data_IF_440725096474
#
_entry.id   IF_440725096474
#
_cell.length_a   1.000
_cell.length_b   1.000
_cell.length_c   1.000
_cell.angle_alpha   90.00
_cell.angle_beta   90.00
_cell.angle_gamma   90.00
#
_symmetry.space_group_name_H-M   'P 1'
#
loop_
_entity.id
_entity.type
_entity.pdbx_description
1 polymer ?
#
# COMPACT_ATOMS: atom_id res chain seq x y z
N UNK A 1 -34.54 -23.33 73.76
CA UNK A 1 -33.84 -24.06 73.01
C UNK A 1 -34.75 -24.27 71.61
N UNK A 2 -34.47 -23.22 70.94
CA UNK A 2 -35.21 -23.28 69.07
C UNK A 2 -34.27 -23.71 68.53
N UNK A 3 -34.33 -24.58 67.75
CA UNK A 3 -34.10 -25.87 66.92
C UNK A 3 -34.52 -25.26 65.43
N UNK A 4 -33.47 -24.22 64.64
CA UNK A 4 -33.49 -24.10 63.68
C UNK A 4 -33.62 -25.60 62.38
N UNK A 5 -34.67 -25.69 61.73
CA UNK A 5 -34.84 -26.64 60.87
C UNK A 5 -34.63 -26.04 59.28
N UNK A 6 -32.92 -26.29 59.25
CA UNK A 6 -32.53 -26.43 57.82
C UNK A 6 -33.13 -27.38 56.91
N UNK A 7 -33.70 -26.10 55.70
CA UNK A 7 -34.99 -26.81 54.93
C UNK A 7 -33.58 -26.98 53.41
N UNK A 8 -33.20 -28.16 53.63
CA UNK A 8 -32.37 -28.63 53.07
C UNK A 8 -33.07 -29.20 51.60
N UNK A 9 -33.49 -28.05 50.72
CA UNK A 9 -34.03 -28.36 49.88
C UNK A 9 -33.41 -28.68 48.57
N UNK A 10 -33.62 -29.95 48.37
CA UNK A 10 -33.06 -30.63 47.16
C UNK A 10 -33.50 -30.09 45.94
N UNK A 11 -32.47 -29.65 45.16
CA UNK A 11 -32.83 -29.01 44.24
C UNK A 11 -32.49 -30.37 42.99
N UNK A 12 -33.48 -30.60 42.98
CA UNK A 12 -33.73 -32.05 41.40
C UNK A 12 -32.70 -32.00 40.68
N UNK A 13 -32.20 -33.01 40.50
CA UNK A 13 -30.81 -33.14 39.92
C UNK A 13 -31.43 -32.99 38.04
N UNK A 14 -32.69 -32.72 37.84
CA UNK A 14 -33.04 -33.06 36.46
C UNK A 14 -33.39 -31.31 36.52
N UNK A 15 -33.23 -30.25 37.11
CA UNK A 15 -32.91 -28.49 37.28
C UNK A 15 -31.40 -28.46 36.69
N UNK A 16 -30.45 -29.96 37.08
CA UNK A 16 -29.06 -29.20 36.99
C UNK A 16 -28.37 -29.74 35.52
N UNK A 17 -29.14 -31.03 35.04
CA UNK A 17 -29.29 -31.39 33.39
C UNK A 17 -29.93 -30.72 32.90
N UNK A 18 -31.46 -29.80 32.78
CA UNK A 18 -31.57 -28.91 32.07
C UNK A 18 -30.83 -28.05 31.97
N UNK A 19 -30.18 -27.07 32.58
CA UNK A 19 -29.32 -26.27 32.74
C UNK A 19 -27.83 -26.31 32.35
N UNK A 20 -27.46 -27.25 32.14
CA UNK A 20 -26.33 -27.77 31.53
C UNK A 20 -26.38 -27.92 29.66
N UNK A 21 -27.23 -28.37 29.46
CA UNK A 21 -28.04 -28.25 28.13
C UNK A 21 -28.50 -27.54 27.62
N UNK A 22 -29.23 -26.28 28.37
CA UNK A 22 -28.94 -24.80 27.69
C UNK A 22 -28.17 -24.14 27.60
N UNK A 23 -27.24 -24.32 28.65
CA UNK A 23 -25.76 -23.44 28.76
C UNK A 23 -24.81 -24.61 27.46
N UNK A 24 -24.71 -25.53 26.95
CA UNK A 24 -24.51 -26.10 26.03
C UNK A 24 -25.15 -25.65 24.44
N UNK A 25 -26.03 -25.91 24.72
CA UNK A 25 -26.71 -25.08 23.50
C UNK A 25 -26.38 -23.82 22.95
N UNK A 26 -26.33 -22.65 24.14
CA UNK A 26 -25.93 -21.19 23.89
C UNK A 26 -24.79 -21.26 23.32
N UNK A 27 -23.19 -22.14 23.72
CA UNK A 27 -22.17 -22.17 23.59
C UNK A 27 -21.99 -22.64 22.29
N UNK A 28 -23.12 -23.57 21.54
CA UNK A 28 -22.69 -24.12 20.55
C UNK A 28 -23.18 -22.96 18.89
N UNK A 29 -23.78 -21.92 19.27
CA UNK A 29 -24.02 -20.97 18.41
C UNK A 29 -23.01 -20.06 18.51
N UNK A 30 -22.03 -20.38 16.89
CA UNK A 30 -21.28 -19.13 16.63
C UNK A 30 -21.80 -17.69 16.74
N UNK A 31 -21.36 -17.17 17.61
CA UNK A 31 -21.70 -15.54 18.01
C UNK A 31 -21.53 -15.20 16.41
N UNK A 32 -22.61 -14.73 15.50
CA UNK A 32 -22.60 -14.16 14.93
C UNK A 32 -22.59 -12.76 15.28
N UNK A 33 -21.48 -12.16 15.49
CA UNK A 33 -20.95 -10.75 15.71
C UNK A 33 -21.01 -10.39 14.59
N UNK A 34 -22.52 -9.57 14.19
CA UNK A 34 -22.70 -8.54 13.49
C UNK A 34 -22.83 -7.48 13.65
N UNK A 35 -21.19 -7.18 13.40
CA UNK A 35 -20.66 -5.74 13.28
C UNK A 35 -20.95 -5.09 12.47
N UNK A 36 -22.36 -4.40 12.33
CA UNK A 36 -22.99 -3.19 11.71
C UNK A 36 -22.09 -2.37 11.65
N UNK A 37 -21.26 -2.17 10.64
CA UNK A 37 -20.65 -0.67 10.16
C UNK A 37 -21.41 0.49 11.07
N UNK A 38 -20.98 1.42 11.70
CA UNK A 38 -21.77 2.50 11.79
C UNK A 38 -21.70 3.38 10.60
N UNK A 39 -22.97 3.80 9.64
CA UNK A 39 -22.57 4.58 8.73
C UNK A 39 -21.81 5.88 9.07
N UNK A 40 -20.97 6.28 8.14
CA UNK A 40 -19.73 7.03 8.24
C UNK A 40 -20.24 8.67 8.39
N UNK A 41 -19.57 9.57 8.53
CA UNK A 41 -20.45 10.94 8.23
C UNK A 41 -19.48 11.35 7.55
N UNK A 42 -19.78 11.89 6.02
CA UNK A 42 -19.33 12.75 5.11
C UNK A 42 -19.37 13.80 5.16
N UNK A 43 -20.45 14.42 5.98
CA UNK A 43 -20.25 16.56 5.80
C UNK A 43 -21.18 16.25 7.16
N UNK A 44 -21.27 17.38 7.84
CA UNK A 44 -21.75 17.99 9.02
C UNK A 44 -21.97 19.81 8.67
N UNK A 45 -23.01 20.11 8.88
CA UNK A 45 -22.97 21.57 8.88
C UNK A 45 -23.94 22.03 10.86
N UNK A 46 -23.33 22.51 11.61
CA UNK A 46 -23.82 22.90 12.79
C UNK A 46 -25.69 23.37 12.37
N UNK A 47 -25.22 24.79 11.67
CA UNK A 47 -26.53 25.67 11.46
C UNK A 47 -26.59 26.28 10.24
N UNK A 48 -27.17 26.46 9.13
CA UNK A 48 -27.37 27.64 8.10
C UNK A 48 -28.55 28.26 7.84
N UNK A 49 -29.01 29.59 7.51
CA UNK A 49 -30.07 30.66 7.56
C UNK A 49 -30.59 30.25 5.82
N UNK A 50 -31.54 29.92 5.46
CA UNK A 50 -31.69 29.61 3.96
C UNK A 50 -32.92 31.01 3.42
N UNK A 51 -32.69 31.65 2.66
CA UNK A 51 -33.85 32.96 2.09
C UNK A 51 -33.93 32.85 0.63
N UNK A 52 -34.76 33.11 0.32
CA UNK A 52 -35.08 33.68 -1.46
C UNK A 52 -34.05 33.97 -2.42
N UNK A 53 -33.62 34.45 -1.85
CA UNK A 53 -31.55 35.45 -2.01
C UNK A 53 -30.66 34.52 -2.12
N UNK A 54 -30.88 33.95 -0.99
CA UNK A 54 -29.55 33.12 -0.68
C UNK A 54 -29.67 31.51 0.05
N UNK A 55 -29.82 30.89 -1.53
CA UNK A 55 -29.99 29.25 -1.07
C UNK A 55 -29.04 28.78 -0.66
N UNK A 56 -29.07 27.67 0.22
CA UNK A 56 -28.38 27.15 0.78
C UNK A 56 -26.69 26.11 -0.12
N UNK A 57 -26.18 25.53 -0.35
CA UNK A 57 -25.07 24.84 -1.14
C UNK A 57 -24.01 24.42 -0.14
N UNK A 58 -24.24 23.16 0.13
CA UNK A 58 -22.82 22.66 1.27
C UNK A 58 -22.26 22.27 0.73
N UNK A 59 -21.25 22.88 -0.37
CA UNK A 59 -20.26 22.54 -1.15
C UNK A 59 -20.18 21.29 -1.70
N UNK A 60 -18.84 20.78 -2.41
CA UNK A 60 -18.47 19.44 -2.79
C UNK A 60 -18.31 18.80 -1.59
N UNK A 61 -19.13 17.34 -1.73
CA UNK A 61 -19.01 16.54 -0.77
C UNK A 61 -18.21 15.15 -1.75
N UNK A 62 -17.61 14.18 -1.43
CA UNK A 62 -16.88 13.76 -2.01
C UNK A 62 -17.43 11.84 -1.56
N UNK A 63 -18.69 11.66 -2.31
CA UNK A 63 -19.39 10.63 -2.06
C UNK A 63 -19.25 9.44 -2.95
N UNK A 64 -18.20 9.41 -3.71
CA UNK A 64 -17.86 8.07 -4.79
C UNK A 64 -17.73 6.57 -3.65
N UNK A 65 -16.67 6.64 -2.93
CA UNK A 65 -17.10 5.53 -2.41
C UNK A 65 -17.46 5.36 -1.56
N UNK A 66 -18.96 5.58 -1.22
CA UNK A 66 -20.19 5.59 -0.28
C UNK A 66 -21.27 4.68 -0.91
N UNK A 67 -21.79 3.98 -0.24
CA UNK A 67 -23.22 3.61 -0.59
C UNK A 67 -24.32 3.62 0.48
N UNK A 68 -25.53 3.66 0.35
CA UNK A 68 -26.61 4.02 1.04
C UNK A 68 -26.47 5.27 1.37
N UNK A 69 -26.28 6.20 0.64
CA UNK A 69 -26.09 7.67 1.43
C UNK A 69 -27.54 8.00 1.79
N UNK A 70 -27.23 9.15 2.54
CA UNK A 70 -28.08 9.92 3.34
C UNK A 70 -28.54 10.87 3.89
N UNK A 71 -29.38 12.05 3.91
CA UNK A 71 -29.51 12.95 4.32
C UNK A 71 -30.31 13.21 5.67
N UNK A 72 -29.77 13.88 6.55
CA UNK A 72 -30.77 14.30 8.18
C UNK A 72 -30.46 15.85 8.46
N UNK A 73 -32.01 16.47 8.70
CA UNK A 73 -31.04 18.04 9.13
C UNK A 73 -32.50 18.11 9.95
N UNK A 74 -32.60 18.95 11.38
CA UNK A 74 -33.91 19.91 11.47
C UNK A 74 -33.66 21.28 10.55
N UNK A 75 -35.64 21.12 10.72
CA UNK A 75 -35.55 22.82 10.23
C UNK A 75 -36.43 23.48 10.60
N UNK A 76 -36.44 24.94 11.07
CA UNK A 76 -37.47 25.80 11.88
C UNK A 76 -38.10 26.94 10.37
N UNK A 77 -39.13 26.30 10.03
CA UNK A 77 -39.59 27.12 8.86
C UNK A 77 -40.75 27.84 9.41
N UNK A 78 -40.80 28.48 10.79
CA UNK A 78 -41.95 29.43 11.43
C UNK A 78 -42.15 31.02 10.41
N UNK A 79 -40.95 31.16 9.73
CA UNK A 79 -41.25 32.24 9.01
C UNK A 79 -41.32 31.93 7.62
N UNK A 80 -41.73 31.18 7.07
CA UNK A 80 -42.19 31.07 5.87
C UNK A 80 -44.10 31.09 6.45
N UNK A 81 -44.22 32.09 6.74
CA UNK A 81 -45.93 32.67 6.47
C UNK A 81 -46.52 32.90 6.08
N UNK A 82 -46.33 32.94 4.44
CA UNK A 82 -47.24 33.55 3.58
C UNK A 82 -47.77 32.05 2.71
N UNK A 83 -49.06 32.42 1.84
CA UNK A 83 -49.67 31.50 1.41
C UNK A 83 -49.39 31.38 0.41
N UNK A 84 -48.83 29.89 0.56
CA UNK A 84 -48.02 28.77 -0.25
C UNK A 84 -46.34 29.15 -0.79
N UNK A 85 -45.70 29.63 0.65
CA UNK A 85 -44.28 29.67 0.74
C UNK A 85 -43.91 27.86 0.76
N UNK A 86 -42.42 27.71 1.21
CA UNK A 86 -42.21 26.78 1.04
C UNK A 86 -40.75 26.57 0.98
N UNK A 87 -39.95 25.52 1.59
CA UNK A 87 -38.49 25.12 0.71
C UNK A 87 -38.48 23.89 0.21
N UNK A 88 -37.56 23.33 -1.02
CA UNK A 88 -37.37 22.38 -1.61
C UNK A 88 -35.64 22.08 -0.85
N UNK A 89 -35.74 20.76 -0.85
CA UNK A 89 -34.23 20.66 -0.84
C UNK A 89 -33.85 18.92 -1.37
N UNK A 90 -32.95 18.73 -1.65
CA UNK A 90 -32.79 17.98 -2.71
C UNK A 90 -31.12 17.75 -2.72
N UNK A 91 -30.30 17.02 -4.29
CA UNK A 91 -29.03 17.14 -4.38
C UNK A 91 -28.82 17.12 -5.92
N UNK A 92 -27.43 17.35 -5.81
CA UNK A 92 -26.99 17.45 -7.34
C UNK A 92 -25.40 17.46 -7.47
N UNK A 93 -24.83 17.35 -8.88
CA UNK A 93 -23.46 17.56 -8.56
C UNK A 93 -23.26 18.95 -8.83
N UNK A 94 -22.04 19.36 -8.27
CA UNK A 94 -21.64 21.00 -8.21
C UNK A 94 -21.99 21.55 -9.89
N UNK A 95 -22.78 22.63 -9.80
CA UNK A 95 -22.66 23.64 -10.51
C UNK A 95 -24.10 22.72 -11.90
N UNK A 96 -24.12 21.70 -11.54
CA UNK A 96 -25.64 20.44 -12.00
C UNK A 96 -26.78 20.78 -11.97
N UNK A 97 -27.87 20.35 -12.38
CA UNK A 97 -29.38 20.68 -12.32
C UNK A 97 -29.67 19.90 -10.80
N UNK A 98 -30.74 20.63 -10.20
CA UNK A 98 -31.12 20.61 -8.92
C UNK A 98 -32.24 18.94 -8.94
N UNK A 99 -32.26 17.62 -8.53
CA UNK A 99 -32.44 17.22 -8.30
C UNK A 99 -33.49 17.00 -6.76
N UNK A 100 -34.36 17.51 -6.90
CA UNK A 100 -35.39 17.38 -5.59
C UNK A 100 -35.75 16.21 -5.29
N UNK A 101 -35.76 15.67 -3.85
CA UNK A 101 -36.20 14.89 -2.94
C UNK A 101 -37.49 15.19 -2.34
N UNK A 102 -37.60 16.10 -1.50
CA UNK A 102 -39.24 16.86 -1.33
C UNK A 102 -39.14 18.25 -1.44
N UNK A 103 -40.44 18.77 -1.12
CA UNK A 103 -40.82 20.02 -0.89
C UNK A 103 -41.38 20.56 0.63
N UNK A 104 -40.92 20.86 1.24
CA UNK A 104 -42.28 21.28 2.66
C UNK A 104 -42.94 22.85 2.82
N UNK A 105 -44.67 22.80 2.41
CA UNK A 105 -45.08 23.66 2.81
C UNK A 105 -45.00 24.75 3.85
N UNK A 106 -44.71 25.86 4.14
CA UNK A 106 -45.13 26.81 5.05
C UNK A 106 -46.39 26.92 5.42
N UNK A 107 -46.62 27.00 6.95
CA UNK A 107 -48.11 27.50 7.06
C UNK A 107 -47.94 28.39 7.53
N UNK A 108 -49.29 29.48 7.47
CA UNK A 108 -49.68 30.85 7.94
C UNK A 108 -49.58 30.96 9.63
N UNK A 109 -48.77 31.78 9.79
CA UNK A 109 -48.65 32.18 11.18
C UNK A 109 -47.90 30.93 11.72
N UNK A 110 -46.39 31.66 12.72
CA UNK A 110 -45.71 31.20 13.32
C UNK A 110 -46.17 30.13 14.65
N UNK A 111 -46.12 28.99 13.92
CA UNK A 111 -46.44 27.52 14.80
C UNK A 111 -45.39 26.85 15.08
N UNK A 112 -45.19 25.99 16.55
CA UNK A 112 -43.87 25.42 16.50
C UNK A 112 -44.14 24.10 15.59
N UNK A 113 -45.35 23.42 15.07
CA UNK A 113 -45.42 22.40 13.92
C UNK A 113 -44.71 22.72 12.96
N UNK A 114 -43.92 23.71 12.58
CA UNK A 114 -42.80 24.48 11.72
C UNK A 114 -41.66 23.33 11.98
N UNK A 115 -41.26 23.47 13.42
CA UNK A 115 -39.95 22.80 13.88
C UNK A 115 -39.95 21.37 13.57
N UNK A 116 -39.20 20.84 12.47
CA UNK A 116 -39.00 19.43 12.60
C UNK A 116 -37.73 19.23 12.33
N UNK A 117 -37.36 18.06 12.87
CA UNK A 117 -36.32 17.20 12.22
C UNK A 117 -36.63 15.91 11.59
N UNK A 118 -35.86 15.79 10.39
CA UNK A 118 -36.21 14.73 9.20
C UNK A 118 -35.22 13.60 9.41
N UNK A 119 -35.81 12.61 9.80
CA UNK A 119 -34.90 11.65 9.67
C UNK A 119 -34.11 11.22 8.49
N UNK A 120 -33.18 10.10 8.44
CA UNK A 120 -32.80 9.93 7.62
C UNK A 120 -32.99 9.61 5.91
N UNK A 121 -33.16 10.65 4.79
CA UNK A 121 -33.71 10.58 3.91
C UNK A 121 -32.64 9.65 3.22
N UNK A 122 -32.94 8.54 2.68
CA UNK A 122 -32.17 7.88 1.42
C UNK A 122 -31.84 9.02 0.32
N UNK A 123 -30.70 9.01 -0.53
CA UNK A 123 -30.31 9.32 -1.58
C UNK A 123 -30.10 8.24 -2.54
N UNK A 124 -30.30 8.74 -3.94
CA UNK A 124 -30.15 7.75 -4.56
C UNK A 124 -28.59 6.97 -5.57
N UNK A 125 -28.54 6.54 -6.36
CA UNK A 125 -27.33 5.86 -6.49
C UNK A 125 -26.62 6.75 -7.45
N UNK A 126 -27.25 7.98 -8.43
CA UNK A 126 -26.50 8.43 -8.69
C UNK A 126 -26.54 9.75 -8.11
N UNK A 127 -26.14 9.78 -6.72
CA UNK A 127 -25.54 11.01 -5.73
C UNK A 127 -24.34 10.49 -4.87
N UNK A 128 -23.81 9.52 -5.87
CA UNK A 128 -22.64 8.84 -5.65
C UNK A 128 -21.55 9.04 -5.88
N UNK A 129 -21.26 10.44 -5.97
CA UNK A 129 -20.44 11.35 -7.21
C UNK A 129 -19.29 12.02 -6.05
N UNK A 130 -17.68 12.18 -7.39
CA UNK A 130 -16.75 12.49 -5.87
C UNK A 130 -17.80 14.27 -5.65
N UNK A 131 -18.39 15.08 -6.47
CA UNK A 131 -18.97 16.83 -6.25
C UNK A 131 -20.30 16.16 -6.07
N UNK A 132 -20.68 15.59 -5.06
CA UNK A 132 -21.90 15.97 -4.31
C UNK A 132 -22.07 16.90 -3.76
N UNK A 133 -23.38 17.83 -3.93
CA UNK A 133 -23.83 18.68 -2.99
C UNK A 133 -25.25 18.89 -2.96
N UNK A 134 -25.32 18.74 -1.60
CA UNK A 134 -26.80 19.27 -0.85
C UNK A 134 -27.26 20.82 -0.69
N UNK A 135 -28.30 21.17 -1.63
CA UNK A 135 -28.67 22.44 -1.48
C UNK A 135 -30.49 22.74 -1.01
N UNK A 136 -30.70 23.36 -0.55
CA UNK A 136 -31.61 23.97 0.24
C UNK A 136 -32.28 25.58 -0.83
N UNK A 137 -33.72 25.38 -1.36
CA UNK A 137 -34.27 26.70 -1.65
C UNK A 137 -35.31 27.08 -1.14
N UNK A 138 -35.18 28.40 -1.14
CA UNK A 138 -36.99 28.97 -0.63
C UNK A 138 -37.48 29.16 -1.48
N UNK A 139 -38.81 29.33 -1.85
CA UNK A 139 -39.85 29.67 -2.65
C UNK A 139 -40.94 30.29 -1.87
N UNK A 140 -41.12 31.69 -2.15
CA UNK A 140 -41.78 32.50 -1.05
C UNK A 140 -41.99 33.60 -2.02
N UNK A 141 -43.55 34.30 -1.42
CA UNK A 141 -43.96 35.40 -2.53
C UNK A 141 -43.53 36.70 -2.38
N UNK A 142 -43.18 37.77 -3.25
CA UNK A 142 -42.05 38.58 -2.91
C UNK A 142 -42.79 39.50 -2.37
N UNK A 143 -42.21 40.34 -1.04
CA UNK A 143 -42.86 41.38 -0.08
C UNK A 143 -43.24 40.52 0.86
N UNK A 144 -43.14 39.54 1.55
CA UNK A 144 -43.63 39.47 2.46
C UNK A 144 -42.52 39.70 3.81
N UNK A 145 -42.85 39.70 5.08
CA UNK A 145 -41.96 39.91 6.04
C UNK A 145 -41.08 38.45 6.34
N UNK A 146 -39.86 38.00 5.90
CA UNK A 146 -39.05 37.35 6.71
C UNK A 146 -39.38 35.87 5.56
N UNK A 147 -39.27 35.62 4.32
CA UNK A 147 -38.95 34.21 3.86
C UNK A 147 -37.84 33.39 4.04
N UNK A 148 -37.81 32.81 5.35
CA UNK A 148 -36.62 32.38 5.69
C UNK A 148 -36.49 30.99 5.97
N UNK A 149 -35.54 29.38 5.95
CA UNK A 149 -35.64 28.49 7.38
C UNK A 149 -34.46 28.32 7.88
N UNK A 150 -34.38 28.31 8.68
CA UNK A 150 -33.04 27.95 9.84
C UNK A 150 -33.12 26.46 9.77
N UNK A 151 -31.97 25.89 9.01
CA UNK A 151 -31.62 24.53 8.93
C UNK A 151 -30.68 23.93 10.01
N UNK A 152 -30.54 23.34 10.57
CA UNK A 152 -29.73 22.71 12.17
C UNK A 152 -29.20 21.31 12.07
N UNK A 153 -28.15 20.91 12.34
CA UNK A 153 -27.76 19.35 12.37
C UNK A 153 -27.61 18.90 10.66
N UNK A 154 -27.15 19.75 9.97
CA UNK A 154 -27.76 18.85 8.32
C UNK A 154 -26.42 17.64 8.49
N UNK A 155 -26.39 16.70 8.51
CA UNK A 155 -25.46 15.65 8.18
C UNK A 155 -25.93 14.73 6.34
N UNK A 156 -24.98 14.42 6.33
CA UNK A 156 -25.06 13.58 5.29
C UNK A 156 -23.95 12.05 5.58
N UNK A 157 -24.43 10.99 5.74
CA UNK A 157 -23.91 9.86 5.89
C UNK A 157 -24.19 8.69 4.55
N UNK A 158 -23.29 7.79 5.05
CA UNK A 158 -23.07 7.13 4.03
C UNK A 158 -22.57 5.75 4.47
N UNK A 159 -22.48 4.17 4.10
CA UNK A 159 -21.79 3.73 4.32
C UNK A 159 -20.68 3.19 3.25
N UNK A 160 -19.42 3.35 3.83
CA UNK A 160 -17.89 2.89 2.98
C UNK A 160 -18.50 1.67 1.91
N UNK A 161 -18.59 1.92 1.19
CA UNK A 161 -18.68 0.76 -0.01
C UNK A 161 -17.03 0.40 0.40
N UNK A 162 -17.56 -1.04 0.63
CA UNK A 162 -16.77 -2.15 0.56
C UNK A 162 -15.95 -2.34 -0.72
N UNK A 163 -14.46 -2.05 -1.08
CA UNK A 163 -14.27 -2.39 -2.25
C UNK A 163 -14.61 -3.98 -2.36
N UNK A 164 -15.46 -4.14 -3.55
CA UNK A 164 -15.61 -5.11 -3.60
C UNK A 164 -14.32 -6.35 -4.24
N UNK A 165 -13.44 -6.83 -3.51
CA UNK A 165 -12.72 -7.14 -3.78
C UNK A 165 -12.92 -8.58 -5.02
N UNK A 166 -12.47 -8.00 -6.30
CA UNK A 166 -12.93 -9.13 -6.97
C UNK A 166 -11.85 -10.31 -7.02
N UNK A 167 -12.54 -12.01 -6.67
CA UNK A 167 -11.69 -12.63 -6.53
C UNK A 167 -10.98 -13.01 -7.63
N UNK A 168 -9.24 -12.65 -7.51
CA UNK A 168 -8.29 -13.04 -8.39
C UNK A 168 -8.28 -14.26 -8.89
N UNK A 169 -7.57 -13.99 -10.55
CA UNK A 169 -8.07 -15.38 -10.83
C UNK A 169 -6.96 -16.69 -10.38
N UNK A 170 -7.42 -17.61 -9.57
CA UNK A 170 -6.55 -18.58 -9.81
C UNK A 170 -5.88 -18.86 -10.63
N UNK A 171 -4.09 -19.16 -10.74
CA UNK A 171 -3.49 -19.88 -11.79
C UNK A 171 -3.68 -20.99 -11.47
N UNK A 172 -3.85 -21.36 -12.60
CA UNK A 172 -4.19 -23.15 -12.55
C UNK A 172 -2.95 -23.72 -12.91
N UNK A 173 -2.03 -24.20 -12.15
CA UNK A 173 -1.22 -25.20 -11.45
C UNK A 173 -0.06 -24.57 -10.26
N UNK A 174 0.82 -25.22 -9.83
CA UNK A 174 1.94 -24.52 -9.07
C UNK A 174 2.48 -23.13 -9.53
N UNK A 175 2.46 -22.06 -8.63
CA UNK A 175 3.32 -21.26 -9.01
C UNK A 175 4.20 -20.77 -7.65
N UNK A 176 4.93 -20.38 -7.56
CA UNK A 176 5.91 -19.75 -6.45
C UNK A 176 5.26 -19.40 -5.13
N UNK A 177 4.33 -18.89 -5.29
CA UNK A 177 3.09 -18.21 -3.61
C UNK A 177 1.81 -18.88 -3.78
N UNK A 178 2.32 -19.48 -2.78
CA UNK A 178 0.95 -20.26 -2.22
C UNK A 178 0.37 -19.67 -1.02
N UNK A 179 -1.22 -19.28 -0.75
CA UNK A 179 -1.69 -19.58 0.28
C UNK A 179 -1.74 -21.32 1.24
N UNK A 180 -1.25 -20.68 2.26
CA UNK A 180 -0.72 -22.68 2.42
C UNK A 180 -1.66 -23.31 3.36
N UNK A 181 -3.01 -22.39 3.65
CA UNK A 181 -4.25 -23.32 4.35
C UNK A 181 -5.01 -23.11 3.25
N UNK A 182 -5.00 -22.72 2.43
CA UNK A 182 -6.37 -23.18 0.68
C UNK A 182 -5.75 -24.05 -0.15
N UNK A 183 -4.44 -24.17 -0.10
CA UNK A 183 -3.43 -24.46 -1.01
C UNK A 183 -3.57 -24.01 -2.85
N UNK A 184 -4.06 -23.01 -2.73
CA UNK A 184 -4.17 -22.10 -3.93
C UNK A 184 -3.20 -21.07 -3.84
N UNK A 185 -2.66 -21.10 -5.52
CA UNK A 185 -1.84 -20.42 -6.13
C UNK A 185 -2.06 -18.97 -7.08
N UNK A 186 -0.88 -18.10 -6.70
CA UNK A 186 -0.87 -16.92 -7.19
C UNK A 186 0.27 -16.51 -8.20
N UNK A 187 0.19 -15.68 -9.02
CA UNK A 187 1.22 -14.77 -9.62
C UNK A 187 2.04 -13.99 -9.54
N UNK A 188 1.32 -12.97 -8.16
CA UNK A 188 2.54 -12.49 -6.98
C UNK A 188 1.59 -12.53 -5.71
N UNK A 189 2.26 -11.76 -4.73
CA UNK A 189 1.72 -11.73 -3.50
C UNK A 189 0.62 -10.07 -3.40
N UNK A 190 0.85 -9.69 -3.94
CA UNK A 190 -0.27 -8.24 -4.65
C UNK A 190 -1.82 -9.25 -4.73
N UNK A 191 -1.49 -10.01 -5.57
CA UNK A 191 -2.28 -10.63 -5.81
C UNK A 191 -2.90 -11.54 -5.05
N UNK A 192 -2.26 -12.43 -4.50
CA UNK A 192 -2.53 -13.43 -3.18
C UNK A 192 -3.24 -12.81 -1.95
N UNK A 193 -2.70 -11.36 -1.82
CA UNK A 193 -3.40 -10.25 -0.44
C UNK A 193 -4.20 -9.81 -1.40
N UNK A 194 -4.64 -9.20 -2.33
CA UNK A 194 -5.98 -8.98 -3.08
C UNK A 194 -6.95 -9.93 -3.34
N UNK A 195 -6.76 -10.85 -2.72
CA UNK A 195 -7.36 -11.98 -2.91
C UNK A 195 -8.83 -12.02 -2.14
N UNK A 196 -10.05 -12.51 -2.39
CA UNK A 196 -11.45 -11.72 -1.84
C UNK A 196 -11.64 -13.18 -0.55
N UNK A 197 -11.58 -14.38 -0.98
CA UNK A 197 -11.95 -15.55 -0.46
C UNK A 197 -10.47 -15.58 0.20
N UNK A 198 -9.15 -14.90 0.23
CA UNK A 198 -7.84 -15.47 1.14
C UNK A 198 -8.78 -14.55 2.86
N UNK A 199 -8.99 -14.97 3.62
CA UNK A 199 -8.94 -14.50 4.83
C UNK A 199 -7.74 -14.13 5.21
N UNK A 200 -8.26 -12.71 6.49
CA UNK A 200 -7.35 -12.22 6.86
C UNK A 200 -6.35 -12.98 8.06
N UNK A 201 -5.24 -12.94 7.84
CA UNK A 201 -4.29 -14.42 9.18
C UNK A 201 -4.06 -15.22 8.56
N UNK A 202 -4.24 -15.30 7.31
CA UNK A 202 -4.05 -16.69 6.30
C UNK A 202 -2.27 -16.38 5.42
N UNK A 203 -1.56 -17.33 5.80
CA UNK A 203 0.06 -16.74 5.49
C UNK A 203 0.33 -17.55 4.12
N UNK A 204 0.82 -16.80 3.69
CA UNK A 204 1.63 -16.70 2.18
C UNK A 204 2.88 -17.11 2.28
N UNK A 205 2.92 -18.04 1.42
CA UNK A 205 4.22 -18.95 1.36
C UNK A 205 5.03 -18.72 0.38
N UNK A 206 5.95 -17.71 0.49
CA UNK A 206 6.51 -17.30 -0.84
C UNK A 206 7.92 -18.25 -1.05
N UNK A 207 8.43 -18.55 -2.35
CA UNK A 207 9.24 -18.97 -2.14
C UNK A 207 10.29 -19.02 -1.88
N UNK A 208 11.31 -19.31 -1.13
CA UNK A 208 12.51 -19.20 0.01
C UNK A 208 13.40 -18.12 -1.36
N UNK A 209 13.37 -16.99 -1.26
CA UNK A 209 14.85 -16.68 -2.30
C UNK A 209 15.62 -17.14 -2.09
N UNK A 210 16.14 -17.79 -2.90
CA UNK A 210 17.50 -18.46 -2.91
C UNK A 210 18.32 -17.05 -2.90
N UNK A 211 19.17 -17.32 -1.88
CA UNK A 211 20.24 -16.24 -1.73
C UNK A 211 21.15 -16.87 -2.49
N UNK A 212 21.55 -16.57 -3.90
CA UNK A 212 22.72 -16.95 -4.65
C UNK A 212 23.84 -16.24 -3.54
N UNK A 213 24.91 -16.67 -3.04
CA UNK A 213 25.88 -16.55 -2.43
C UNK A 213 27.05 -15.17 -3.19
N UNK A 214 26.39 -14.45 -2.51
CA UNK A 214 27.35 -13.02 -2.90
C UNK A 214 28.79 -13.87 -3.21
N UNK A 215 29.53 -13.75 -4.13
CA UNK A 215 30.78 -14.57 -4.41
C UNK A 215 31.71 -13.55 -3.71
N UNK A 216 32.54 -15.01 -3.03
CA UNK A 216 33.94 -13.91 -2.31
C UNK A 216 34.99 -13.26 -3.33
N UNK A 217 35.34 -12.14 -2.74
CA UNK A 217 36.25 -11.30 -3.13
C UNK A 217 36.91 -12.20 -4.08
N UNK A 218 37.80 -11.87 -5.22
CA UNK A 218 38.82 -12.20 -5.85
C UNK A 218 39.72 -11.62 -5.45
N UNK A 219 41.29 -12.31 -5.41
CA UNK A 219 42.62 -11.62 -5.22
C UNK A 219 43.75 -11.95 -6.68
N UNK A 220 44.36 -10.58 -6.84
CA UNK A 220 44.78 -10.57 -7.99
C UNK A 220 46.40 -10.41 -7.54
N UNK A 221 47.50 -11.01 -7.57
CA UNK A 221 49.01 -10.81 -7.49
C UNK A 221 49.55 -10.71 -8.71
N UNK A 222 50.03 -9.61 -8.84
CA UNK A 222 50.77 -9.30 -10.23
C UNK A 222 52.52 -9.18 -9.91
N UNK A 223 53.13 -9.04 -10.79
CA UNK A 223 54.69 -9.11 -10.79
C UNK A 223 54.58 -8.58 -12.26
N UNK A 224 55.73 -7.52 -11.96
CA UNK A 224 56.39 -6.27 -13.09
C UNK A 224 57.79 -7.31 -13.35
N UNK A 225 58.36 -7.60 -14.70
CA UNK A 225 59.57 -7.75 -15.09
C UNK A 225 59.79 -7.18 -16.25
N UNK A 226 61.00 -6.20 -16.31
CA UNK A 226 61.51 -5.77 -17.32
C UNK A 226 62.79 -6.20 -17.46
N UNK A 227 62.64 -6.28 -19.01
CA UNK A 227 64.28 -7.32 -19.59
C UNK A 227 64.86 -5.58 -20.28
N UNK A 228 66.13 -5.72 -20.62
CA UNK A 228 67.00 -4.63 -21.76
C UNK A 228 66.60 -5.32 -22.97
N UNK A 229 66.54 -6.11 -23.34
CA UNK A 229 66.37 -7.26 -24.67
C UNK A 229 64.80 -7.90 -24.56
N UNK A 230 63.93 -7.48 -25.52
CA UNK A 230 63.02 -8.26 -25.98
C UNK A 230 63.14 -9.52 -26.57
N UNK A 231 64.05 -9.87 -26.30
CA UNK A 231 64.47 -11.20 -27.10
C UNK A 231 64.61 -12.06 -25.99
N UNK A 232 64.52 -11.40 -24.77
CA UNK A 232 64.85 -12.30 -23.34
C UNK A 232 63.68 -12.37 -22.72
N UNK A 233 62.11 -11.98 -23.18
CA UNK A 233 61.14 -12.50 -23.01
C UNK A 233 60.47 -13.96 -23.13
N UNK A 234 59.81 -14.32 -22.83
CA UNK A 234 58.94 -15.75 -23.46
C UNK A 234 57.87 -15.05 -24.76
N UNK A 235 58.47 -15.08 -25.47
CA UNK A 235 57.50 -14.89 -26.44
C UNK A 235 56.34 -16.24 -27.13
N UNK A 236 56.98 -17.25 -26.65
CA UNK A 236 55.86 -18.79 -26.77
C UNK A 236 55.03 -18.57 -25.97
N UNK A 237 54.73 -17.50 -25.24
CA UNK A 237 53.67 -17.33 -24.17
C UNK A 237 53.24 -18.52 -23.29
N UNK A 238 52.43 -18.10 -22.27
CA UNK A 238 52.67 -19.22 -20.82
C UNK A 238 51.12 -19.63 -21.28
N UNK A 239 51.15 -20.83 -21.18
CA UNK A 239 49.88 -21.80 -21.62
C UNK A 239 49.05 -21.69 -19.79
N UNK A 240 49.95 -21.55 -18.63
CA UNK A 240 49.49 -21.71 -17.38
C UNK A 240 50.36 -20.41 -16.82
N UNK A 241 50.19 -19.22 -16.03
CA UNK A 241 50.44 -17.94 -15.37
C UNK A 241 49.99 -18.97 -13.62
N UNK A 242 51.01 -19.33 -12.90
CA UNK A 242 51.07 -19.19 -11.34
C UNK A 242 51.50 -18.53 -10.24
N UNK A 243 51.30 -18.47 -9.13
CA UNK A 243 52.06 -17.51 -7.97
C UNK A 243 53.35 -17.71 -8.27
N UNK A 244 54.25 -18.66 -9.06
CA UNK A 244 55.47 -18.82 -9.08
C UNK A 244 56.33 -18.35 -10.29
N UNK A 245 55.58 -18.58 -11.44
CA UNK A 245 55.72 -18.04 -12.73
C UNK A 245 56.76 -16.80 -13.12
N UNK A 246 56.65 -15.67 -12.04
CA UNK A 246 57.34 -14.60 -12.20
C UNK A 246 59.04 -15.12 -11.82
N UNK A 247 58.98 -15.78 -10.67
CA UNK A 247 60.13 -16.41 -9.77
C UNK A 247 60.74 -16.81 -10.46
N UNK A 248 60.38 -18.28 -11.20
CA UNK A 248 60.70 -19.36 -11.81
C UNK A 248 61.41 -18.66 -13.53
N UNK A 249 60.87 -17.81 -13.49
CA UNK A 249 61.70 -16.81 -15.04
C UNK A 249 62.73 -16.40 -14.46
N UNK A 250 63.00 -15.68 -13.16
CA UNK A 250 64.19 -14.67 -13.03
C UNK A 250 65.08 -16.06 -12.32
N UNK A 251 64.56 -17.08 -12.11
CA UNK A 251 65.78 -17.75 -11.77
C UNK A 251 66.00 -18.87 -12.78
N UNK A 252 65.46 -19.03 -13.70
CA UNK A 252 66.14 -19.80 -15.21
C UNK A 252 67.20 -19.34 -15.47
N UNK A 253 67.95 -19.91 -16.50
CA UNK A 253 69.21 -20.04 -17.15
C UNK A 253 69.75 -18.70 -17.47
N UNK A 254 70.76 -18.00 -17.16
CA UNK A 254 71.32 -16.41 -17.31
C UNK A 254 71.52 -16.12 -18.61
N UNK A 255 71.10 -17.06 -19.63
CA UNK A 255 71.01 -16.54 -21.50
C UNK A 255 69.70 -15.80 -21.24
N UNK A 256 68.64 -16.00 -20.42
CA UNK A 256 67.34 -15.72 -20.69
C UNK A 256 67.42 -14.97 -19.45
N UNK A 257 67.70 -14.21 -18.47
CA UNK A 257 67.38 -13.62 -17.96
C UNK A 257 68.59 -12.52 -17.21
N UNK A 258 69.73 -12.50 -17.86
CA UNK A 258 70.59 -11.50 -17.59
C UNK A 258 70.19 -10.33 -18.54
N UNK A 259 70.04 -9.45 -17.57
CA UNK A 259 69.45 -8.22 -18.43
C UNK A 259 68.00 -8.15 -18.03
N UNK A 260 67.56 -9.21 -17.34
CA UNK A 260 66.02 -8.72 -16.59
C UNK A 260 65.82 -8.64 -15.26
N UNK A 261 65.06 -7.91 -14.68
CA UNK A 261 65.12 -7.10 -13.01
C UNK A 261 63.59 -6.97 -12.62
N UNK A 262 62.42 -7.65 -11.27
CA UNK A 262 61.33 -6.75 -10.90
C UNK A 262 61.55 -5.31 -10.91
N UNK A 263 60.64 -4.53 -11.67
CA UNK A 263 60.37 -2.90 -11.47
C UNK A 263 59.33 -2.71 -10.87
N UNK A 264 59.78 -1.87 -9.89
CA UNK A 264 58.90 -1.12 -8.62
C UNK A 264 58.33 0.10 -9.29
N UNK A 265 57.49 0.81 -8.89
CA UNK A 265 56.64 1.97 -9.33
C UNK A 265 55.61 1.74 -10.46
N UNK A 266 54.99 0.46 -11.13
CA UNK A 266 54.49 0.22 -12.09
C UNK A 266 52.81 0.07 -11.35
N UNK A 267 51.92 0.53 -12.35
CA UNK A 267 50.35 0.20 -12.02
C UNK A 267 50.03 -1.15 -13.61
N UNK A 268 49.70 -2.12 -12.96
CA UNK A 268 48.58 -2.50 -14.12
C UNK A 268 47.42 -2.13 -14.31
N UNK A 269 46.53 -2.53 -15.08
CA UNK A 269 45.09 -2.28 -15.45
C UNK A 269 44.21 -3.34 -15.69
N UNK A 270 43.33 -4.16 -15.44
CA UNK A 270 42.45 -4.79 -15.47
C UNK A 270 40.90 -4.37 -15.91
N UNK A 271 39.94 -4.97 -16.39
CA UNK A 271 38.25 -4.61 -16.85
C UNK A 271 37.84 -6.26 -16.79
N UNK A 272 36.13 -5.95 -16.27
CA UNK A 272 35.36 -6.94 -16.35
C UNK A 272 35.38 -7.65 -17.92
N UNK A 273 34.53 -8.75 -18.14
CA UNK A 273 33.75 -8.90 -19.51
C UNK A 273 34.71 -9.22 -20.86
N UNK A 274 36.33 -9.95 -20.67
CA UNK A 274 37.08 -9.81 -22.11
C UNK A 274 37.18 -8.91 -22.39
N UNK A 275 37.36 -7.48 -22.33
CA UNK A 275 37.51 -6.79 -22.86
C UNK A 275 38.73 -7.07 -24.28
N UNK A 276 38.44 -7.31 -25.40
CA UNK A 276 39.25 -7.23 -26.62
C UNK A 276 40.44 -6.96 -26.45
N UNK A 277 41.82 -7.35 -26.40
CA UNK A 277 43.04 -6.65 -26.37
C UNK A 277 43.58 -6.72 -27.82
N UNK A 278 43.24 -7.04 -28.95
CA UNK A 278 44.08 -7.27 -30.25
C UNK A 278 45.12 -6.19 -30.89
N UNK A 279 45.30 -5.21 -29.58
CA UNK A 279 46.03 -4.02 -30.12
C UNK A 279 47.34 -3.72 -29.45
N UNK A 280 47.93 -3.05 -29.48
CA UNK A 280 48.88 -2.57 -28.67
C UNK A 280 48.74 -1.96 -27.33
N UNK A 281 48.74 -2.21 -26.57
CA UNK A 281 48.88 -2.04 -24.48
C UNK A 281 49.46 -1.37 -24.39
N UNK A 282 50.55 -0.40 -24.79
CA UNK A 282 51.29 0.36 -24.12
C UNK A 282 50.45 1.72 -23.22
N UNK A 283 50.89 2.19 -22.52
CA UNK A 283 49.81 3.19 -21.75
C UNK A 283 48.84 3.16 -20.71
N UNK A 284 48.26 4.03 -20.04
CA UNK A 284 47.27 3.33 -19.56
C UNK A 284 46.14 3.57 -21.06
N UNK A 285 44.89 2.52 -20.50
CA UNK A 285 43.63 2.68 -21.34
C UNK A 285 42.45 3.38 -20.92
N UNK A 286 42.57 3.81 -19.75
CA UNK A 286 41.47 4.52 -19.42
C UNK A 286 40.10 3.51 -18.91
N UNK A 287 38.50 4.34 -19.09
CA UNK A 287 37.35 3.17 -18.68
C UNK A 287 37.11 2.76 -20.21
N UNK A 288 36.94 1.24 -19.52
CA UNK A 288 36.75 0.47 -18.50
C UNK A 288 37.48 0.15 -17.67
N UNK A 289 38.71 0.18 -17.98
CA UNK A 289 39.75 -0.65 -17.21
C UNK A 289 40.12 0.10 -15.97
N UNK A 290 40.37 -0.71 -14.90
CA UNK A 290 40.42 -0.16 -13.55
C UNK A 290 42.07 -0.25 -13.28
N UNK A 291 42.73 0.73 -12.93
CA UNK A 291 44.12 1.06 -12.55
C UNK A 291 44.58 0.13 -11.21
N UNK A 292 45.50 -0.94 -10.81
CA UNK A 292 45.83 -1.21 -9.79
C UNK A 292 46.81 0.09 -8.86
N UNK A 293 47.04 -0.22 -7.71
CA UNK A 293 48.57 0.50 -7.19
C UNK A 293 49.78 0.29 -7.86
N UNK A 294 51.00 1.10 -7.13
CA UNK A 294 52.15 1.05 -7.94
C UNK A 294 52.57 -0.42 -7.56
N UNK A 295 53.23 -1.23 -7.99
CA UNK A 295 54.47 -2.35 -7.32
C UNK A 295 55.24 -1.76 -6.77
N UNK A 296 55.37 -2.69 -5.76
CA UNK A 296 56.52 -2.25 -4.75
C UNK A 296 58.24 -2.59 -5.19
N UNK A 297 58.65 -2.41 -4.38
CA UNK A 297 60.30 -3.12 -4.33
C UNK A 297 60.99 -4.06 -5.05
N UNK A 298 59.51 -4.94 -4.54
CA UNK A 298 59.92 -6.52 -5.26
C UNK A 298 58.99 -6.46 -6.52
N UNK A 299 58.60 -5.85 -7.05
CA UNK A 299 57.77 -5.70 -8.64
C UNK A 299 56.39 -6.16 -8.07
N UNK A 300 56.04 -5.92 -6.97
CA UNK A 300 54.61 -6.73 -6.59
C UNK A 300 53.48 -5.77 -6.46
N UNK A 301 52.60 -5.86 -7.32
CA UNK A 301 50.88 -5.22 -6.39
C UNK A 301 49.93 -6.31 -6.43
N UNK A 302 49.24 -5.62 -5.28
CA UNK A 302 48.08 -6.88 -5.19
C UNK A 302 46.78 -6.25 -5.98
N UNK A 303 45.66 -6.68 -5.79
CA UNK A 303 44.26 -6.44 -6.64
C UNK A 303 43.31 -7.10 -5.37
N UNK A 304 42.24 -6.38 -5.22
CA UNK A 304 40.59 -7.06 -5.03
C UNK A 304 39.90 -6.32 -5.78
N UNK A 305 39.47 -7.72 -6.14
CA UNK A 305 37.88 -7.59 -7.02
C UNK A 305 36.82 -7.94 -6.40
N UNK A 306 35.73 -6.63 -5.99
CA UNK A 306 34.88 -7.03 -4.83
C UNK A 306 33.56 -8.29 -5.56
N UNK A 307 33.58 -9.53 -4.87
CA UNK A 307 32.27 -10.08 -4.92
C UNK A 307 31.19 -10.02 -5.97
N UNK A 308 30.25 -8.72 -5.41
CA UNK A 308 29.56 -8.41 -6.32
C UNK A 308 29.87 -7.85 -7.54
N UNK A 309 31.08 -7.53 -8.32
CA UNK A 309 31.81 -6.96 -9.40
C UNK A 309 31.81 -8.19 -10.46
N UNK A 310 31.93 -9.76 -9.67
CA UNK A 310 32.20 -10.83 -10.48
C UNK A 310 31.15 -11.55 -10.44
N UNK A 311 29.75 -11.18 -10.26
CA UNK A 311 28.63 -12.13 -10.64
C UNK A 311 27.91 -11.13 -11.30
N UNK A 312 28.44 -10.71 -12.74
CA UNK A 312 27.68 -9.99 -13.61
C UNK A 312 27.42 -11.31 -14.58
N UNK A 313 26.14 -12.06 -14.33
CA UNK A 313 25.38 -12.54 -15.64
C UNK A 313 23.86 -12.82 -15.14
#
# INVERSE_FOLDING_TARGET
MNTNKFLKRQISLQFLIVATIVSLLLSAFPAAFFVAEAATDLYTDPSATVETTVPYASGAINAVNFSNLSVSFSSDSTKLDGSGDSFSYGWRAVGGSNVELATVTGLVGETLAEVQTLGPVSLPIEAQISNLEIYIEVVANPGGNSDQVLITDLKVSGDPIQEVCTSQTNVVGPTDIKVVETGEYFNSIEDASADCDTPAGYTIEQPKKISVPVPADATIIATKIVCDDEMLLPNDGYTTVTNTTAADFLASTPERTAGCHLQADWSFEWALNSQDVQVDNAGAQGAPWTSSDLTNTLGVVTMVIPGSELNVN
#
